data_IF_002400117898
#
_entry.id   IF_002400117898
#
_cell.length_a   1.000
_cell.length_b   1.000
_cell.length_c   1.000
_cell.angle_alpha   90.00
_cell.angle_beta   90.00
_cell.angle_gamma   90.00
#
_symmetry.space_group_name_H-M   'P 1'
#
loop_
_entity.id
_entity.type
_entity.pdbx_description
1 polymer ?
#
# COMPACT_ATOMS: atom_id res chain seq x y z
N UNK A 1 -42.71 -62.36 2.16
CA UNK A 1 -41.93 -61.40 0.89
C UNK A 1 -41.06 -60.03 1.12
N UNK A 2 -39.72 -60.22 1.06
CA UNK A 2 -38.48 -59.10 1.01
C UNK A 2 -38.93 -57.86 -0.07
N UNK A 3 -38.84 -56.64 0.81
CA UNK A 3 -38.85 -55.28 0.25
C UNK A 3 -37.39 -54.63 0.42
N UNK A 4 -36.60 -55.29 -1.25
CA UNK A 4 -35.42 -54.87 -0.83
C UNK A 4 -35.30 -53.22 -1.30
N UNK A 5 -35.50 -52.05 -0.30
CA UNK A 5 -35.34 -50.59 -1.03
C UNK A 5 -34.18 -50.21 -0.68
N UNK A 6 -33.47 -50.14 -1.78
CA UNK A 6 -32.06 -49.61 -2.26
C UNK A 6 -31.57 -48.27 -1.13
N UNK A 7 -30.46 -48.89 -0.66
CA UNK A 7 -29.18 -47.83 -0.26
C UNK A 7 -28.57 -47.25 -1.50
N UNK A 8 -28.85 -45.95 -1.63
CA UNK A 8 -29.46 -45.33 -2.24
C UNK A 8 -27.82 -44.36 -1.89
N UNK A 9 -26.58 -43.32 -2.53
CA UNK A 9 -26.02 -42.27 -2.20
C UNK A 9 -27.49 -41.07 -1.57
N UNK A 10 -28.23 -41.36 -2.33
CA UNK A 10 -29.49 -40.19 -1.92
C UNK A 10 -30.64 -40.41 -0.82
N UNK A 11 -29.87 -41.28 0.18
CA UNK A 11 -31.38 -41.80 1.13
C UNK A 11 -31.55 -39.94 1.70
N UNK A 12 -33.48 -40.11 1.47
CA UNK A 12 -33.27 -38.56 2.42
C UNK A 12 -32.96 -38.16 3.47
N UNK A 13 -33.37 -39.48 4.42
CA UNK A 13 -32.42 -38.64 5.74
C UNK A 13 -30.82 -38.44 5.86
N UNK A 14 -30.16 -38.98 5.17
CA UNK A 14 -28.69 -38.35 5.37
C UNK A 14 -28.51 -37.42 4.42
N UNK A 15 -28.55 -37.58 3.12
CA UNK A 15 -28.06 -36.30 2.19
C UNK A 15 -29.41 -35.22 1.70
N UNK A 16 -30.66 -35.51 2.32
CA UNK A 16 -31.39 -34.59 1.48
C UNK A 16 -31.46 -33.60 2.84
N UNK A 17 -31.86 -33.95 4.49
CA UNK A 17 -31.22 -32.88 5.08
C UNK A 17 -30.31 -31.58 5.03
N UNK A 18 -28.96 -32.17 4.70
CA UNK A 18 -28.09 -31.19 4.20
C UNK A 18 -28.54 -30.21 3.11
N UNK A 19 -29.01 -30.78 1.80
CA UNK A 19 -29.11 -30.11 0.75
C UNK A 19 -30.72 -28.77 1.24
N UNK A 20 -31.51 -29.55 2.25
CA UNK A 20 -32.50 -28.30 2.49
C UNK A 20 -31.97 -27.44 3.26
N UNK A 21 -30.50 -27.63 4.43
CA UNK A 21 -29.87 -26.69 4.94
C UNK A 21 -29.44 -25.78 4.09
N UNK A 22 -28.23 -26.27 3.34
CA UNK A 22 -28.07 -25.11 2.34
C UNK A 22 -28.68 -24.21 1.36
N UNK A 23 -30.09 -24.96 1.40
CA UNK A 23 -31.47 -24.04 0.24
C UNK A 23 -31.82 -23.28 1.07
N UNK A 24 -32.02 -23.38 2.43
CA UNK A 24 -32.16 -22.46 3.67
C UNK A 24 -31.62 -21.34 3.97
N UNK A 25 -30.31 -22.06 3.99
CA UNK A 25 -29.11 -21.07 4.62
C UNK A 25 -28.50 -19.99 2.99
N UNK A 26 -29.04 -20.31 1.57
CA UNK A 26 -28.79 -19.63 0.72
C UNK A 26 -29.78 -18.71 0.65
N UNK A 27 -31.15 -19.33 0.52
CA UNK A 27 -32.60 -18.18 1.06
C UNK A 27 -32.00 -17.19 1.97
N UNK A 28 -31.24 -17.25 3.16
CA UNK A 28 -31.40 -16.60 4.09
C UNK A 28 -30.44 -15.23 3.64
N UNK A 29 -29.10 -15.85 3.24
CA UNK A 29 -28.43 -14.84 2.51
C UNK A 29 -28.46 -14.29 1.62
N UNK A 30 -29.44 -14.42 0.80
CA UNK A 30 -30.45 -13.71 -0.38
C UNK A 30 -31.14 -12.82 0.37
N UNK A 31 -31.75 -13.16 0.77
CA UNK A 31 -32.74 -12.39 1.70
C UNK A 31 -32.15 -10.91 2.65
N UNK A 32 -30.66 -11.60 3.15
CA UNK A 32 -29.94 -10.93 3.91
C UNK A 32 -29.59 -9.45 2.74
N UNK A 33 -28.73 -10.46 1.92
CA UNK A 33 -28.33 -9.17 0.53
C UNK A 33 -29.51 -7.84 -0.09
N UNK A 34 -30.50 -8.97 -0.16
CA UNK A 34 -31.75 -7.81 -1.16
C UNK A 34 -32.34 -6.87 0.47
N UNK A 35 -32.03 -7.60 1.98
CA UNK A 35 -32.07 -6.01 2.92
C UNK A 35 -31.28 -5.08 3.05
N UNK A 36 -29.67 -5.54 2.83
CA UNK A 36 -28.74 -4.75 2.99
C UNK A 36 -28.74 -3.80 1.55
N UNK A 37 -29.56 -4.48 -0.05
CA UNK A 37 -29.65 -3.97 -0.86
C UNK A 37 -31.27 -2.70 -1.06
N UNK A 38 -32.32 -3.05 0.07
CA UNK A 38 -33.35 -2.32 -0.01
C UNK A 38 -33.00 -1.34 1.16
N UNK A 39 -31.98 -1.07 2.16
CA UNK A 39 -31.94 -0.49 3.11
C UNK A 39 -30.96 0.77 2.28
N UNK A 40 -31.88 2.10 2.19
CA UNK A 40 -30.73 2.90 1.39
C UNK A 40 -29.51 2.95 1.92
N UNK A 41 -28.77 3.06 1.23
CA UNK A 41 -27.13 2.76 1.17
C UNK A 41 -26.40 4.02 2.05
N UNK A 42 -27.16 5.20 2.74
CA UNK A 42 -26.34 6.54 3.15
C UNK A 42 -26.10 7.10 4.34
N UNK A 43 -26.85 5.66 5.14
CA UNK A 43 -26.47 6.26 6.56
C UNK A 43 -25.38 5.51 7.59
N UNK A 44 -25.27 4.42 7.14
CA UNK A 44 -24.76 3.17 7.68
C UNK A 44 -22.97 3.07 7.67
N UNK A 45 -22.88 3.45 6.40
CA UNK A 45 -21.18 3.09 5.85
C UNK A 45 -20.61 4.71 6.44
N UNK A 46 -21.52 6.39 6.07
CA UNK A 46 -20.72 6.85 6.35
C UNK A 46 -20.28 7.37 7.92
N UNK A 47 -21.52 6.99 8.65
CA UNK A 47 -21.63 6.85 10.52
C UNK A 47 -20.46 5.83 10.73
N UNK A 48 -20.11 4.80 10.64
CA UNK A 48 -19.34 4.00 11.17
C UNK A 48 -17.89 4.49 10.24
N UNK A 49 -17.90 4.77 8.88
CA UNK A 49 -15.96 5.14 8.43
C UNK A 49 -15.93 6.41 8.94
N UNK A 50 -17.05 7.62 8.99
CA UNK A 50 -16.65 9.15 9.97
C UNK A 50 -16.45 8.31 11.18
N UNK A 51 -16.98 7.51 12.08
CA UNK A 51 -16.42 7.11 13.70
C UNK A 51 -15.08 6.79 13.62
N UNK A 52 -14.68 5.65 12.76
CA UNK A 52 -13.63 5.23 12.64
C UNK A 52 -12.45 6.07 12.19
N UNK A 53 -12.46 7.00 11.16
CA UNK A 53 -11.53 7.95 11.27
C UNK A 53 -11.35 8.81 12.21
N UNK A 54 -12.61 9.26 12.48
CA UNK A 54 -12.19 10.36 14.19
C UNK A 54 -11.49 9.55 15.35
N UNK A 55 -11.95 8.37 15.12
CA UNK A 55 -10.98 7.60 15.98
C UNK A 55 -9.18 7.42 15.96
N UNK A 56 -9.62 7.26 14.33
CA UNK A 56 -8.20 7.51 14.08
C UNK A 56 -7.18 9.03 14.06
N UNK A 57 -8.02 9.69 13.94
CA UNK A 57 -7.53 11.36 13.89
C UNK A 57 -7.71 11.72 15.41
N UNK A 58 -7.84 11.24 16.38
CA UNK A 58 -7.94 11.19 17.75
C UNK A 58 -6.42 10.36 17.79
N UNK A 59 -5.76 9.42 17.95
CA UNK A 59 -4.88 8.97 17.53
C UNK A 59 -3.64 9.71 16.89
N UNK A 60 -3.84 10.68 16.38
CA UNK A 60 -3.12 11.96 15.66
C UNK A 60 -3.06 12.82 16.05
N UNK A 61 -3.14 13.94 17.08
CA UNK A 61 -2.92 14.78 17.59
C UNK A 61 -2.53 14.88 18.90
N UNK A 62 -1.43 15.69 19.18
CA UNK A 62 -0.79 16.94 19.13
C UNK A 62 0.51 16.70 20.03
N UNK A 63 1.95 16.72 19.75
CA UNK A 63 2.50 17.43 20.50
C UNK A 63 2.78 18.82 20.62
N UNK A 64 2.10 19.97 21.55
CA UNK A 64 2.09 21.20 20.83
C UNK A 64 3.16 21.94 22.42
N UNK A 65 4.74 21.84 21.93
CA UNK A 65 5.60 22.83 22.29
C UNK A 65 6.39 23.41 21.90
N UNK A 66 6.42 24.76 21.46
CA UNK A 66 7.45 25.63 21.62
C UNK A 66 8.42 25.59 21.04
N UNK A 67 8.55 26.57 19.39
CA UNK A 67 10.13 27.25 18.89
C UNK A 67 10.05 28.51 20.03
N UNK A 68 11.11 28.99 20.50
CA UNK A 68 11.85 30.18 20.40
C UNK A 68 13.22 29.66 19.97
N UNK A 69 13.97 30.36 18.89
CA UNK A 69 15.26 30.51 18.57
C UNK A 69 16.63 30.61 19.75
N UNK A 70 17.61 30.28 18.90
CA UNK A 70 18.89 29.77 19.60
C UNK A 70 19.25 29.42 20.54
N UNK A 71 20.41 28.15 20.09
CA UNK A 71 21.59 28.16 20.93
C UNK A 71 21.90 26.50 20.73
N UNK A 72 23.23 26.15 20.18
CA UNK A 72 24.02 24.99 20.67
C UNK A 72 23.38 23.86 21.44
N UNK A 73 24.36 22.79 20.81
CA UNK A 73 23.81 21.53 21.52
C UNK A 73 23.43 20.57 21.49
N UNK A 74 23.05 19.59 20.84
CA UNK A 74 22.59 18.21 21.00
C UNK A 74 21.12 17.54 21.11
N UNK A 75 21.14 16.37 19.84
CA UNK A 75 20.52 15.12 19.65
C UNK A 75 19.55 15.48 19.43
N UNK A 76 18.97 15.69 18.13
CA UNK A 76 18.05 15.38 17.53
C UNK A 76 17.87 13.80 17.24
N UNK A 77 17.46 12.65 17.58
CA UNK A 77 16.96 11.85 16.99
C UNK A 77 16.86 11.51 15.63
N UNK A 78 17.71 11.55 15.00
CA UNK A 78 17.86 11.10 13.30
C UNK A 78 17.45 9.83 13.12
N UNK A 79 16.90 9.12 12.90
CA UNK A 79 17.41 7.60 12.69
C UNK A 79 18.50 7.86 11.75
N UNK A 80 19.33 7.85 11.96
CA UNK A 80 20.75 7.61 11.32
C UNK A 80 20.87 5.74 11.03
N UNK A 81 19.54 5.69 10.35
CA UNK A 81 20.40 4.68 8.97
C UNK A 81 21.63 5.03 8.91
N UNK A 82 22.82 4.98 8.91
CA UNK A 82 24.07 5.18 8.63
C UNK A 82 23.81 4.03 7.25
N UNK A 83 23.61 4.84 6.37
CA UNK A 83 23.53 4.23 4.90
C UNK A 83 24.51 2.98 4.49
N UNK A 84 23.66 2.03 4.11
CA UNK A 84 24.53 0.96 3.72
C UNK A 84 25.54 1.03 3.01
N UNK A 85 26.94 0.89 3.33
CA UNK A 85 28.40 0.64 2.97
C UNK A 85 28.56 0.31 1.36
N UNK A 86 27.48 -0.43 1.30
CA UNK A 86 27.22 -0.35 -0.17
C UNK A 86 26.71 0.10 -1.27
N UNK A 87 25.68 0.91 -1.23
CA UNK A 87 24.77 2.43 -1.09
C UNK A 87 25.36 3.53 -0.90
N UNK A 88 26.07 3.85 -0.48
CA UNK A 88 26.99 4.68 -0.29
C UNK A 88 28.69 4.56 -1.56
N UNK A 89 29.38 3.21 -1.45
CA UNK A 89 30.04 2.89 -2.73
C UNK A 89 29.50 3.21 -3.69
N UNK A 90 28.29 3.05 -4.35
CA UNK A 90 27.18 2.70 -5.49
C UNK A 90 27.10 4.43 -5.65
N UNK A 91 26.66 5.78 -5.03
CA UNK A 91 26.32 6.61 -4.68
C UNK A 91 27.77 7.12 -5.49
N UNK A 92 28.90 7.37 -4.59
CA UNK A 92 30.17 7.53 -4.56
C UNK A 92 30.65 7.09 -5.83
N UNK A 93 30.78 5.97 -6.46
CA UNK A 93 31.06 5.09 -7.94
C UNK A 93 30.10 6.42 -9.30
N UNK A 94 28.92 6.68 -9.01
CA UNK A 94 28.38 7.07 -10.03
C UNK A 94 28.28 8.82 -9.78
N UNK A 95 28.59 9.17 -8.70
CA UNK A 95 28.85 10.77 -8.75
C UNK A 95 30.79 10.80 -9.11
N UNK A 96 31.59 9.75 -8.91
CA UNK A 96 32.63 10.16 -9.37
C UNK A 96 32.96 10.11 -10.90
N UNK A 97 31.82 9.85 -11.52
CA UNK A 97 31.41 9.84 -13.05
C UNK A 97 32.40 8.91 -13.89
N UNK A 98 32.80 7.97 -13.15
CA UNK A 98 33.86 6.27 -13.40
C UNK A 98 32.00 5.38 -14.73
N UNK A 99 32.12 6.31 -15.98
CA UNK A 99 31.61 5.45 -16.79
C UNK A 99 31.42 4.06 -17.02
N UNK A 100 31.31 3.86 -16.16
CA UNK A 100 31.48 2.17 -16.76
C UNK A 100 30.45 1.42 -18.06
N UNK A 101 30.13 0.68 -18.66
CA UNK A 101 29.46 0.40 -19.58
C UNK A 101 27.50 0.53 -19.22
N UNK A 102 27.38 1.35 -18.21
CA UNK A 102 25.70 1.54 -18.27
C UNK A 102 25.25 2.57 -18.86
N UNK A 103 23.86 1.73 -19.04
CA UNK A 103 22.85 2.26 -20.14
C UNK A 103 21.79 3.74 -19.32
N UNK A 104 21.87 3.07 -18.50
CA UNK A 104 20.96 4.10 -17.40
C UNK A 104 22.02 4.77 -16.26
N UNK A 105 21.59 5.82 -16.37
CA UNK A 105 22.55 6.86 -15.18
C UNK A 105 21.52 7.76 -14.18
N UNK A 106 21.44 7.72 -12.86
CA UNK A 106 20.47 8.33 -11.93
C UNK A 106 21.30 9.20 -11.12
N UNK A 107 20.84 10.54 -11.12
CA UNK A 107 22.12 11.29 -10.01
C UNK A 107 21.16 12.18 -9.45
N UNK A 108 21.03 12.55 -7.89
CA UNK A 108 20.10 13.17 -7.36
C UNK A 108 18.91 13.00 -7.55
N UNK A 109 18.00 12.21 -8.20
CA UNK A 109 17.16 12.17 -8.67
C UNK A 109 15.67 12.28 -7.88
N UNK A 110 15.29 13.86 -7.86
CA UNK A 110 13.75 14.29 -7.03
C UNK A 110 13.22 13.92 -7.51
N UNK A 111 11.76 14.23 -7.10
CA UNK A 111 10.42 13.59 -8.08
C UNK A 111 9.47 14.34 -6.40
N UNK A 112 8.73 16.12 -6.50
CA UNK A 112 7.75 16.51 -5.74
C UNK A 112 6.43 16.51 -6.81
N UNK A 113 5.61 16.04 -5.77
CA UNK A 113 4.12 16.08 -6.82
C UNK A 113 3.27 17.65 -5.44
N UNK A 114 2.78 18.02 -6.41
CA UNK A 114 1.82 18.89 -6.02
C UNK A 114 0.46 18.31 -5.81
N UNK A 115 0.05 18.37 -4.53
CA UNK A 115 -1.34 18.23 -3.50
C UNK A 115 -2.57 19.16 -3.25
N UNK A 116 -3.13 19.45 -4.20
CA UNK A 116 -4.52 20.89 -4.93
C UNK A 116 -5.08 20.82 -3.75
N UNK A 117 -5.54 19.17 -2.86
CA UNK A 117 -6.53 19.21 -1.47
C UNK A 117 -5.79 19.37 -0.41
N UNK A 118 -4.78 19.40 -0.16
CA UNK A 118 -4.02 19.63 1.11
C UNK A 118 -2.62 20.71 1.03
N UNK A 119 -3.17 21.81 -0.09
CA UNK A 119 -1.97 22.61 -0.25
C UNK A 119 -0.86 22.34 -0.33
N UNK A 120 -0.27 20.85 -0.29
CA UNK A 120 1.12 20.37 0.36
C UNK A 120 1.94 20.00 -0.85
N UNK A 121 2.98 19.69 -0.75
CA UNK A 121 4.57 19.36 -1.76
C UNK A 121 4.59 17.95 -1.08
N UNK A 122 4.46 16.71 -1.86
CA UNK A 122 4.57 15.69 -1.86
C UNK A 122 5.74 14.86 -2.20
N UNK A 123 6.90 14.73 -1.28
CA UNK A 123 8.05 14.27 -1.93
C UNK A 123 7.76 12.71 -1.86
N UNK A 124 7.96 12.54 -3.40
CA UNK A 124 7.66 10.91 -3.97
C UNK A 124 8.97 10.07 -4.17
N UNK A 125 10.31 11.06 -4.39
CA UNK A 125 11.46 10.60 -4.64
C UNK A 125 11.94 11.47 -3.87
N UNK A 126 13.26 11.51 -3.38
CA UNK A 126 14.21 12.24 -2.27
C UNK A 126 15.75 11.64 -3.08
N UNK A 127 16.69 12.27 -3.84
CA UNK A 127 18.06 12.33 -3.46
C UNK A 127 18.76 10.75 -4.35
N UNK A 128 18.00 9.89 -4.88
CA UNK A 128 18.10 8.54 -5.61
C UNK A 128 18.91 8.66 -6.46
N UNK A 129 20.58 7.69 -6.33
CA UNK A 129 21.36 8.09 -7.26
C UNK A 129 22.18 6.37 -7.45
N UNK A 130 21.64 5.88 -8.60
CA UNK A 130 22.70 4.92 -9.30
C UNK A 130 22.82 4.86 -10.49
N UNK A 131 23.59 3.22 -10.72
CA UNK A 131 23.55 3.35 -12.33
C UNK A 131 23.08 1.85 -12.62
N UNK A 132 22.67 1.36 -13.66
CA UNK A 132 22.49 0.32 -14.35
C UNK A 132 23.41 -0.18 -15.80
N UNK A 133 24.24 -1.12 -15.29
CA UNK A 133 25.04 -1.79 -16.47
C UNK A 133 24.52 -2.32 -18.03
N UNK A 134 25.06 -2.40 -19.01
CA UNK A 134 24.41 -3.31 -19.80
C UNK A 134 24.49 -4.85 -19.67
N UNK A 135 23.13 -5.22 -19.57
CA UNK A 135 23.19 -6.73 -19.67
C UNK A 135 22.48 -7.28 -18.11
N UNK A 136 22.62 -6.19 -17.46
CA UNK A 136 22.09 -6.27 -15.31
C UNK A 136 20.57 -6.15 -15.69
N UNK A 137 19.75 -6.93 -14.70
CA UNK A 137 18.63 -6.90 -14.62
C UNK A 137 18.53 -6.51 -12.97
N UNK A 138 17.44 -4.99 -13.14
CA UNK A 138 17.35 -4.34 -12.15
C UNK A 138 15.72 -3.99 -11.82
N UNK A 139 15.56 -4.00 -10.02
CA UNK A 139 14.21 -4.05 -10.02
C UNK A 139 13.95 -3.26 -8.53
N UNK A 140 13.14 -2.33 -8.36
CA UNK A 140 12.50 -1.62 -7.21
C UNK A 140 11.79 -2.82 -6.23
N UNK A 141 12.43 -2.77 -4.98
CA UNK A 141 11.57 -2.87 -3.95
C UNK A 141 11.21 -2.40 -2.86
N UNK A 142 10.37 -2.43 -2.06
CA UNK A 142 9.84 -1.84 -0.89
C UNK A 142 8.54 -1.59 -0.69
N UNK A 143 7.79 -0.92 0.66
CA UNK A 143 6.24 -0.20 0.74
C UNK A 143 5.80 0.19 -0.20
N UNK A 144 4.72 0.36 0.09
CA UNK A 144 4.03 1.44 -0.88
C UNK A 144 3.85 3.18 -0.30
N UNK A 145 4.56 3.52 -1.59
CA UNK A 145 4.74 4.81 -1.30
C UNK A 145 6.22 4.99 -1.23
N UNK A 146 7.17 3.93 -1.47
CA UNK A 146 8.15 4.36 -1.38
C UNK A 146 9.14 4.66 -2.71
N UNK A 147 8.19 5.19 -3.63
CA UNK A 147 8.75 6.02 -4.62
C UNK A 147 9.49 4.86 -6.03
N UNK A 148 8.54 3.64 -5.92
CA UNK A 148 8.99 2.58 -7.07
C UNK A 148 8.64 2.76 -8.48
N UNK A 149 7.34 2.87 -8.40
CA UNK A 149 6.74 3.87 -9.68
C UNK A 149 6.80 4.73 -10.04
N UNK A 150 6.89 5.88 -9.23
CA UNK A 150 7.50 6.94 -9.39
C UNK A 150 8.72 7.36 -10.38
N UNK A 151 9.70 6.31 -9.56
CA UNK A 151 11.04 5.97 -10.47
C UNK A 151 10.97 5.80 -11.81
N UNK A 152 9.86 4.58 -11.80
CA UNK A 152 9.88 3.70 -13.39
C UNK A 152 9.55 5.06 -14.15
N UNK A 153 8.10 5.41 -13.56
CA UNK A 153 7.23 6.41 -14.73
C UNK A 153 8.55 7.59 -15.01
N UNK A 154 9.34 8.12 -14.38
CA UNK A 154 10.35 9.21 -14.60
C UNK A 154 11.57 8.48 -15.52
N UNK A 155 11.93 7.68 -15.75
CA UNK A 155 12.89 6.64 -16.18
C UNK A 155 12.03 6.78 -18.05
N UNK A 156 11.25 6.39 -17.71
CA UNK A 156 10.45 6.29 -18.98
C UNK A 156 9.78 7.23 -19.67
N UNK A 157 9.83 8.29 -19.22
CA UNK A 157 9.61 9.98 -19.71
C UNK A 157 8.38 9.61 -19.52
N UNK A 158 7.16 8.93 -18.56
CA UNK A 158 6.10 9.18 -18.23
C UNK A 158 5.24 10.47 -17.57
N UNK A 159 6.15 10.92 -16.66
CA UNK A 159 6.28 12.28 -15.50
C UNK A 159 7.08 13.53 -16.43
N UNK A 160 6.66 14.43 -16.65
CA UNK A 160 7.47 16.02 -16.84
C UNK A 160 8.11 16.07 -15.27
N UNK A 161 9.32 16.59 -15.54
CA UNK A 161 10.24 16.52 -14.53
C UNK A 161 9.83 17.90 -13.73
#
# INVERSE_FOLDING_TARGET
>A
MKDKTSDGVFDWNVTGASICYLAVESFSYFLLTLALEIVPSIKLTSFMIKKWWEKINVFRHDSPYLEPLLESSSETVVTDFDEDVDVQAERNRVLSGSLDNSIIYLRNLRKVYFEEKHHGRKVAVDSLTFSVQEGECFGFLGTNGAGKTTTLSMLCGMSEF
#
